data_IF_927742013064
#
_entry.id   IF_927742013064
#
_cell.length_a   1.000
_cell.length_b   1.000
_cell.length_c   1.000
_cell.angle_alpha   90.00
_cell.angle_beta   90.00
_cell.angle_gamma   90.00
#
_symmetry.space_group_name_H-M   'P 1'
#
loop_
_entity.id
_entity.type
_entity.pdbx_description
1 polymer ?
#
# COMPACT_ATOMS: atom_id res chain seq x y z
N UNK A 1 7.50 -5.45 -3.79
CA UNK A 1 5.91 -4.93 -3.06
C UNK A 1 5.16 -5.20 -4.25
N UNK A 2 3.91 -6.06 -4.03
CA UNK A 2 2.63 -6.53 -4.60
C UNK A 2 1.76 -5.38 -4.47
N UNK A 3 1.01 -4.41 -5.35
CA UNK A 3 0.31 -3.53 -4.97
C UNK A 3 -1.04 -3.61 -5.92
N UNK A 4 -2.06 -3.32 -5.10
CA UNK A 4 -3.15 -3.25 -5.66
C UNK A 4 -3.61 -1.93 -5.55
N UNK A 5 -4.83 -1.66 -6.52
CA UNK A 5 -5.88 -0.32 -6.30
C UNK A 5 -7.14 -0.77 -7.22
N UNK A 6 -7.84 -0.64 -6.01
CA UNK A 6 -9.67 -0.91 -6.35
C UNK A 6 -10.61 0.38 -6.36
N UNK A 7 -10.69 1.21 -7.57
CA UNK A 7 -11.39 2.38 -7.40
C UNK A 7 -12.60 2.09 -7.11
N UNK A 8 -13.81 2.79 -6.53
CA UNK A 8 -14.81 2.92 -6.26
C UNK A 8 -15.27 3.75 -7.76
N UNK A 9 -17.04 2.81 -7.30
CA UNK A 9 -17.57 2.89 -8.51
C UNK A 9 -17.83 4.22 -8.65
N UNK A 10 -18.00 4.88 -10.41
CA UNK A 10 -18.16 6.44 -10.38
C UNK A 10 -17.23 7.53 -9.42
N UNK A 11 -15.99 7.03 -9.41
CA UNK A 11 -15.48 7.91 -8.24
C UNK A 11 -13.81 7.51 -8.48
N UNK A 12 -13.27 8.73 -9.25
CA UNK A 12 -11.88 8.84 -10.02
C UNK A 12 -11.13 9.08 -8.85
N UNK A 13 -11.23 9.38 -7.76
CA UNK A 13 -10.36 10.15 -7.00
C UNK A 13 -9.45 8.83 -5.62
N UNK A 14 -10.97 8.10 -5.17
CA UNK A 14 -10.86 7.59 -3.83
C UNK A 14 -10.74 5.76 -4.70
N UNK A 15 -10.36 4.90 -3.84
CA UNK A 15 -9.60 3.86 -3.73
C UNK A 15 -9.42 2.88 -3.08
N UNK A 16 -9.86 1.80 -2.63
CA UNK A 16 -8.94 1.49 -1.80
C UNK A 16 -7.52 0.24 -2.24
N UNK A 17 -6.78 0.58 -1.54
CA UNK A 17 -5.30 -0.41 -1.75
C UNK A 17 -4.92 -1.10 -0.92
N UNK A 18 -4.11 -1.95 -1.53
CA UNK A 18 -3.93 -3.27 -1.10
C UNK A 18 -2.34 -3.55 -1.29
N UNK A 19 -1.62 -3.54 -0.27
CA UNK A 19 -0.01 -3.99 -0.32
C UNK A 19 0.15 -5.07 0.51
N UNK A 20 1.19 -6.03 -0.63
CA UNK A 20 1.79 -7.08 -0.14
C UNK A 20 3.55 -7.02 -0.59
N UNK A 21 3.71 -6.69 1.19
CA UNK A 21 5.39 -6.59 1.33
C UNK A 21 6.10 -7.99 0.53
N UNK A 22 5.34 -9.00 0.45
CA UNK A 22 6.09 -9.58 -0.47
C UNK A 22 5.33 -10.71 -1.53
N UNK A 23 5.67 -10.49 -2.55
CA UNK A 23 5.34 -11.21 -3.72
C UNK A 23 5.63 -12.93 -3.56
N UNK A 24 4.41 -13.54 -3.87
CA UNK A 24 3.78 -14.70 -2.84
C UNK A 24 4.93 -15.98 -2.89
N UNK A 25 4.77 -16.57 -1.66
CA UNK A 25 5.67 -17.76 -1.18
C UNK A 25 6.57 -17.41 -0.35
N UNK A 26 6.84 -16.18 -0.01
CA UNK A 26 8.32 -15.50 1.07
C UNK A 26 7.66 -15.24 2.38
N UNK A 27 6.11 -14.94 2.11
CA UNK A 27 5.68 -14.34 3.43
C UNK A 27 6.29 -15.26 5.06
N UNK A 28 6.05 -16.69 4.97
CA UNK A 28 6.12 -17.50 6.31
C UNK A 28 7.60 -17.12 6.99
N UNK A 29 8.57 -16.48 5.91
CA UNK A 29 9.80 -16.45 6.20
C UNK A 29 10.17 -15.00 6.90
N UNK A 30 9.33 -14.13 6.74
CA UNK A 30 9.23 -13.10 7.25
C UNK A 30 8.04 -12.54 8.54
N UNK A 31 8.93 -11.84 9.29
CA UNK A 31 8.00 -11.17 10.34
C UNK A 31 7.93 -9.67 9.43
N UNK A 32 6.40 -8.84 9.31
CA UNK A 32 6.45 -8.13 8.55
C UNK A 32 5.97 -6.89 9.89
N UNK A 33 6.30 -5.41 9.49
CA UNK A 33 6.20 -4.40 10.67
C UNK A 33 5.57 -3.01 9.02
N UNK A 34 4.80 -2.57 8.79
CA UNK A 34 4.10 -1.78 8.05
C UNK A 34 4.61 -0.26 8.91
N UNK A 35 5.34 0.96 8.02
CA UNK A 35 5.52 2.12 8.25
C UNK A 35 5.30 3.38 7.86
N UNK A 36 4.64 4.56 8.36
CA UNK A 36 4.71 6.00 8.26
C UNK A 36 6.05 6.23 8.05
N UNK A 37 6.66 6.94 7.34
CA UNK A 37 7.77 8.42 7.53
C UNK A 37 7.09 9.61 6.31
N UNK A 38 7.96 10.98 7.36
CA UNK A 38 8.01 11.94 6.67
C UNK A 38 9.38 12.12 5.37
N UNK A 39 10.18 10.92 5.15
CA UNK A 39 11.09 11.30 4.08
C UNK A 39 12.06 9.75 3.89
N UNK A 40 12.38 9.57 2.89
CA UNK A 40 13.07 8.23 2.62
C UNK A 40 14.16 8.17 3.67
N UNK A 41 14.67 8.98 3.80
CA UNK A 41 16.20 8.96 5.45
C UNK A 41 15.55 8.70 5.99
N UNK A 42 14.43 8.97 6.66
CA UNK A 42 13.65 9.01 8.56
C UNK A 42 13.49 7.76 8.69
N UNK A 43 13.67 7.00 10.04
CA UNK A 43 12.81 5.61 10.38
C UNK A 43 11.41 6.27 10.70
N UNK A 44 10.52 5.94 10.36
CA UNK A 44 9.27 5.64 10.41
C UNK A 44 9.01 5.32 11.38
N UNK A 45 7.35 6.01 11.57
CA UNK A 45 6.43 5.30 13.00
C UNK A 45 5.62 4.50 12.35
N UNK A 46 5.96 2.90 13.41
CA UNK A 46 4.78 1.80 13.19
C UNK A 46 3.73 2.14 13.18
N UNK A 47 2.92 1.39 12.05
CA UNK A 47 1.42 1.14 12.26
C UNK A 47 1.28 0.30 12.96
N UNK A 48 0.42 0.33 14.75
CA UNK A 48 1.07 -0.76 15.33
C UNK A 48 0.08 -1.92 15.25
N UNK A 49 -0.76 -1.79 14.14
CA UNK A 49 -1.38 -3.26 14.19
C UNK A 49 -1.43 -4.11 12.87
N UNK A 50 -0.55 -3.62 12.22
CA UNK A 50 -0.43 -3.86 11.13
C UNK A 50 1.27 -4.72 10.81
N UNK A 51 1.49 -5.97 11.61
CA UNK A 51 2.24 -6.44 11.75
C UNK A 51 2.35 -7.38 10.83
N UNK A 52 1.01 -7.62 9.40
CA UNK A 52 0.50 -8.59 8.92
C UNK A 52 2.37 -8.42 7.42
N UNK A 53 1.36 -9.77 6.38
CA UNK A 53 2.11 -8.99 5.16
C UNK A 53 1.74 -8.07 4.32
N UNK A 54 0.06 -7.73 4.84
CA UNK A 54 -0.89 -7.23 3.67
C UNK A 54 -1.25 -6.16 4.72
N UNK A 55 -1.26 -4.77 4.05
CA UNK A 55 -1.71 -3.97 4.30
C UNK A 55 -3.28 -3.46 3.71
N UNK A 56 -3.98 -2.96 3.95
CA UNK A 56 -4.88 -2.64 3.38
C UNK A 56 -5.47 -0.96 3.80
N UNK A 57 -5.01 0.02 2.85
CA UNK A 57 -5.18 1.47 3.08
C UNK A 57 -6.80 1.66 2.40
N UNK A 58 -7.64 2.69 2.62
CA UNK A 58 -8.33 3.65 1.86
C UNK A 58 -8.05 5.35 1.61
N UNK A 59 -8.29 5.88 0.66
CA UNK A 59 -7.60 7.71 0.15
C UNK A 59 -8.66 7.39 1.37
N UNK A 60 -9.65 7.56 2.46
CA UNK A 60 -10.05 8.09 3.44
C UNK A 60 -9.31 7.90 4.69
N UNK A 61 -9.05 7.22 4.74
CA UNK A 61 -8.18 6.97 6.26
C UNK A 61 -6.78 7.34 6.24
N UNK A 62 -6.25 7.59 4.36
CA UNK A 62 -5.00 8.47 4.48
C UNK A 62 -4.99 9.78 5.05
N UNK A 63 -6.90 10.02 4.44
CA UNK A 63 -7.12 11.68 5.06
C UNK A 63 -7.40 11.98 6.63
N UNK A 64 -7.80 10.93 7.07
CA UNK A 64 -8.27 11.04 8.08
C UNK A 64 -7.02 11.00 9.40
N UNK A 65 -6.15 9.91 9.24
CA UNK A 65 -5.07 9.59 9.76
C UNK A 65 -3.91 10.64 9.54
N UNK A 66 -4.14 11.54 8.61
CA UNK A 66 -3.23 12.60 8.40
C UNK A 66 -2.14 12.35 7.18
N UNK A 67 -1.56 11.15 6.73
CA UNK A 67 -0.98 10.12 5.91
C UNK A 67 -0.71 10.91 4.29
N UNK A 68 -1.48 11.91 3.87
CA UNK A 68 -1.11 12.72 2.64
C UNK A 68 0.10 13.08 2.56
N UNK A 69 0.88 12.57 1.36
CA UNK A 69 2.17 13.44 1.01
C UNK A 69 3.57 12.32 1.91
N UNK A 70 2.99 11.36 2.73
CA UNK A 70 3.68 10.51 3.28
C UNK A 70 4.30 9.87 2.57
N UNK A 71 5.55 8.65 3.44
CA UNK A 71 5.65 7.58 2.43
C UNK A 71 5.36 6.32 3.12
N UNK A 72 5.06 5.29 3.15
CA UNK A 72 4.30 3.96 3.81
C UNK A 72 5.48 3.19 3.09
N UNK A 73 6.16 2.13 3.60
CA UNK A 73 7.00 1.31 3.62
C UNK A 73 6.59 0.12 4.61
N UNK A 74 7.02 -1.36 4.20
CA UNK A 74 6.98 -2.26 5.02
C UNK A 74 8.72 -2.96 5.50
N UNK A 75 8.87 -3.06 6.70
CA UNK A 75 10.40 -3.80 7.21
C UNK A 75 10.15 -5.27 7.12
N UNK A 76 10.52 -5.78 6.51
CA UNK A 76 10.89 -7.42 6.87
C UNK A 76 12.09 -8.25 7.62
N UNK A 77 11.49 -8.71 8.33
CA UNK A 77 12.68 -9.37 9.58
C UNK A 77 12.78 -10.98 9.03
N UNK A 78 13.50 -11.36 8.10
CA UNK A 78 13.92 -12.61 8.76
C UNK A 78 13.89 -13.67 9.18
N UNK A 79 13.48 -14.12 9.56
CA UNK A 79 12.58 -15.01 10.75
C UNK A 79 14.04 -16.28 11.30
N UNK A 80 14.54 -16.68 10.40
CA UNK A 80 16.04 -17.26 10.74
C UNK A 80 17.30 -16.55 11.23
N UNK A 81 17.54 -15.64 10.40
CA UNK A 81 18.96 -14.49 10.18
C UNK A 81 18.18 -13.57 10.97
N UNK A 82 18.01 -12.90 11.34
CA UNK A 82 17.14 -11.78 11.86
C UNK A 82 17.64 -10.79 10.82
N UNK A 83 18.07 -10.82 9.75
CA UNK A 83 18.18 -9.69 8.90
C UNK A 83 16.94 -8.98 8.45
N UNK A 84 16.90 -7.53 8.87
CA UNK A 84 16.30 -6.81 8.46
C UNK A 84 16.29 -6.16 6.65
N UNK A 85 14.71 -5.98 5.70
CA UNK A 85 14.94 -5.58 4.43
C UNK A 85 13.59 -4.43 4.47
N UNK A 86 14.13 -3.05 3.94
CA UNK A 86 12.59 -2.74 3.84
C UNK A 86 12.08 -3.01 2.42
N UNK A 87 10.61 -2.85 2.12
CA UNK A 87 10.34 -2.41 0.83
C UNK A 87 10.42 -1.58 -0.18
N UNK A 88 10.21 -1.48 -1.25
CA UNK A 88 10.38 0.27 -1.88
C UNK A 88 9.33 1.16 -1.08
N UNK A 89 9.56 2.28 -1.19
CA UNK A 89 8.54 3.52 -0.40
C UNK A 89 7.21 4.06 -1.69
N UNK A 90 6.49 3.88 -0.99
CA UNK A 90 5.02 4.62 -1.83
C UNK A 90 4.80 5.92 -1.26
N UNK A 91 4.44 6.56 -1.87
CA UNK A 91 3.88 8.40 -1.25
C UNK A 91 2.69 8.00 -1.10
N UNK A 92 1.74 8.40 -0.41
CA UNK A 92 0.49 8.31 -0.15
C UNK A 92 0.22 9.40 -0.46
N UNK A 93 -1.17 9.48 -0.84
CA UNK A 93 -2.57 10.73 -1.07
C UNK A 93 -3.64 10.21 -0.80
N UNK A 94 -4.58 11.20 -0.18
CA UNK A 94 -6.23 11.00 -0.44
C UNK A 94 -6.59 11.18 -1.97
N UNK A 95 -6.04 10.89 -2.88
CA UNK A 95 -6.62 10.84 -4.28
C UNK A 95 -5.90 9.86 -4.75
N UNK A 96 -6.26 8.61 -5.50
CA UNK A 96 -5.28 7.77 -5.86
C UNK A 96 -5.00 8.02 -7.47
N UNK A 97 -5.21 9.37 -7.96
CA UNK A 97 -4.60 9.93 -9.17
C UNK A 97 -3.24 10.40 -8.90
N UNK A 98 -3.16 11.33 -7.55
CA UNK A 98 -1.79 11.37 -7.41
C UNK A 98 -1.22 10.56 -7.01
N UNK A 99 -1.38 9.48 -6.34
CA UNK A 99 -0.15 8.39 -6.20
C UNK A 99 0.12 7.72 -7.39
N UNK A 100 -0.54 7.77 -8.42
CA UNK A 100 0.09 7.41 -9.70
C UNK A 100 0.54 8.49 -10.25
N UNK A 101 0.31 9.13 -10.02
CA UNK A 101 1.41 10.31 -10.96
C UNK A 101 2.71 10.65 -10.21
N UNK A 102 2.40 10.49 -9.28
CA UNK A 102 3.77 10.62 -8.21
C UNK A 102 5.07 9.27 -8.44
N UNK A 103 4.52 8.28 -9.55
CA UNK A 103 5.22 7.66 -10.24
C UNK A 103 5.10 6.21 -9.19
N UNK A 104 4.26 5.86 -8.46
CA UNK A 104 4.11 4.71 -8.11
C UNK A 104 3.24 3.77 -9.18
N UNK A 105 3.63 2.74 -9.70
CA UNK A 105 3.13 1.60 -10.39
C UNK A 105 2.48 0.57 -9.80
N UNK A 106 1.13 0.69 -9.89
CA UNK A 106 0.07 -0.84 -9.66
C UNK A 106 0.40 -1.78 -10.13
N UNK A 107 0.44 -3.31 -9.38
CA UNK A 107 0.56 -4.22 -10.23
C UNK A 107 -0.93 -4.76 -10.91
N UNK A 108 -1.78 -4.12 -9.98
CA UNK A 108 -3.33 -4.51 -10.37
C UNK A 108 -3.90 -3.07 -10.22
N UNK A 109 -4.83 -2.45 -11.26
CA UNK A 109 -5.61 -1.68 -11.03
C UNK A 109 -7.29 -2.09 -11.56
N UNK A 110 -8.16 -2.26 -10.84
CA UNK A 110 -9.40 -2.77 -10.94
C UNK A 110 -10.77 -1.43 -9.89
N UNK A 111 -11.69 -1.91 -10.63
CA UNK A 111 -12.62 -1.03 -10.49
C UNK A 111 -14.15 -2.01 -9.74
N UNK A 112 -14.46 -1.16 -8.75
CA UNK A 112 -16.16 -1.47 -8.35
C UNK A 112 -17.20 -1.08 -9.18
N UNK A 113 -17.81 -2.20 -9.80
CA UNK A 113 -19.19 -1.53 -10.31
C UNK A 113 -20.18 -1.49 -9.20
N UNK A 114 -21.26 -1.15 -10.02
CA UNK A 114 -23.17 -0.40 -9.23
C UNK A 114 -23.26 -1.12 -8.23
N UNK A 115 -22.86 -2.94 -8.38
CA UNK A 115 -23.06 -3.50 -7.30
C UNK A 115 -22.19 -4.15 -6.09
N UNK A 116 -20.82 -3.49 -6.35
CA UNK A 116 -19.77 -3.34 -5.55
C UNK A 116 -18.84 -5.02 -5.94
N UNK A 117 -19.15 -5.63 -7.27
CA UNK A 117 -18.17 -6.05 -7.82
C UNK A 117 -17.21 -6.06 -8.50
N UNK A 118 -15.80 -6.28 -7.97
CA UNK A 118 -14.39 -6.24 -8.75
C UNK A 118 -14.58 -6.25 -10.24
N UNK A 119 -15.04 -5.22 -11.32
CA UNK A 119 -14.18 -5.20 -12.71
C UNK A 119 -12.85 -5.03 -12.96
N UNK A 120 -12.26 -5.77 -13.75
CA UNK A 120 -10.72 -5.32 -13.95
C UNK A 120 -10.72 -4.21 -15.70
N UNK A 121 -10.50 -3.05 -15.12
CA UNK A 121 -10.25 -2.18 -15.78
C UNK A 121 -9.34 -2.84 -17.38
N UNK A 122 -9.84 -2.16 -17.94
CA UNK A 122 -9.70 -3.13 -19.20
C UNK A 122 -8.61 -2.01 -20.28
N UNK A 123 -7.93 -0.98 -19.74
CA UNK A 123 -7.09 -0.19 -20.26
C UNK A 123 -6.34 0.71 -19.24
N UNK A 124 -4.90 0.72 -19.39
CA UNK A 124 -3.99 1.65 -19.48
C UNK A 124 -3.44 2.93 -20.55
#
# INVERSE_FOLDING_TARGET
MEKHAIRLHNNKHDAHLIFHATPTRAQEFYDHQWYITQSETVIGMPIKEECYEMLILTTELIKEEGYDGLYLYCKRTDKRTGKESNSELIRLYSNVNKIIDSGTIFDHIKEYDEHGEITPIINQ
#
